data_IF_182497089988
#
_entry.id   IF_182497089988
#
_cell.length_a   1.000
_cell.length_b   1.000
_cell.length_c   1.000
_cell.angle_alpha   90.00
_cell.angle_beta   90.00
_cell.angle_gamma   90.00
#
_symmetry.space_group_name_H-M   'P 1'
#
loop_
_entity.id
_entity.type
_entity.pdbx_description
1 polymer ?
#
# COMPACT_ATOMS: atom_id res chain seq x y z
N UNK A 1 -23.18 -7.86 8.85
CA UNK A 1 -22.06 -6.85 9.35
C UNK A 1 -21.09 -6.99 9.10
N UNK A 2 -20.51 -7.75 8.41
CA UNK A 2 -19.32 -8.02 7.83
C UNK A 2 -19.26 -7.70 6.25
N UNK A 3 -20.32 -7.67 5.24
CA UNK A 3 -20.38 -7.63 4.18
C UNK A 3 -20.01 -5.55 4.03
N UNK A 4 -21.61 -5.04 4.86
CA UNK A 4 -21.11 -3.93 4.38
C UNK A 4 -19.66 -3.34 5.47
N UNK A 5 -19.03 -3.99 6.04
CA UNK A 5 -17.10 -3.41 6.65
C UNK A 5 -16.39 -3.67 5.24
N UNK A 6 -16.49 -4.72 4.33
CA UNK A 6 -15.86 -5.01 3.53
C UNK A 6 -16.41 -3.80 2.46
N UNK A 7 -17.29 -3.72 1.78
CA UNK A 7 -18.13 -2.85 0.91
C UNK A 7 -16.87 -1.83 1.55
N UNK A 8 -17.48 -1.12 2.78
CA UNK A 8 -16.56 0.35 2.81
C UNK A 8 -15.13 0.52 2.50
N UNK A 9 -13.90 -0.80 3.04
CA UNK A 9 -12.97 -0.88 2.70
C UNK A 9 -12.86 -0.84 1.34
N UNK A 10 -13.63 -1.32 0.15
CA UNK A 10 -13.34 -1.24 -0.88
C UNK A 10 -13.37 -0.05 -1.49
N UNK A 11 -14.54 0.64 -1.56
CA UNK A 11 -14.92 1.95 -1.56
C UNK A 11 -13.65 2.93 -1.16
N UNK A 12 -12.97 2.62 -0.01
CA UNK A 12 -11.61 3.59 0.80
C UNK A 12 -10.44 2.83 -0.16
N UNK A 13 -10.35 1.57 -0.57
CA UNK A 13 -9.44 1.29 -1.06
C UNK A 13 -9.37 1.99 -2.45
N UNK A 14 -10.34 1.46 -3.20
CA UNK A 14 -10.36 2.96 -4.17
C UNK A 14 -9.38 3.82 -4.38
N UNK A 15 -9.92 4.55 -3.57
CA UNK A 15 -9.74 6.20 -3.06
C UNK A 15 -7.97 6.29 -3.34
N UNK A 16 -7.59 5.12 -2.38
CA UNK A 16 -6.13 5.01 -1.81
C UNK A 16 -5.12 4.24 -2.89
N UNK A 17 -5.76 3.75 -4.08
CA UNK A 17 -5.02 3.01 -5.04
C UNK A 17 -4.75 4.15 -5.62
N UNK A 18 -4.95 5.24 -5.86
CA UNK A 18 -4.64 6.73 -7.31
C UNK A 18 -3.90 7.52 -6.26
N UNK A 19 -4.02 7.31 -4.58
CA UNK A 19 -2.59 8.18 -3.84
C UNK A 19 -1.57 7.07 -4.20
N UNK A 20 -1.69 6.23 -3.96
CA UNK A 20 -0.05 5.05 -3.96
C UNK A 20 0.22 5.00 -5.52
N UNK A 21 -0.72 5.43 -6.07
CA UNK A 21 0.10 5.52 -7.81
C UNK A 21 1.18 6.65 -8.08
N UNK A 22 0.56 8.05 -6.86
CA UNK A 22 1.55 9.29 -7.42
C UNK A 22 2.06 9.42 -6.28
N UNK A 23 2.04 8.23 -5.07
CA UNK A 23 3.16 8.46 -4.05
C UNK A 23 4.42 7.72 -4.92
N UNK A 24 4.18 6.75 -5.38
CA UNK A 24 5.05 5.81 -6.28
C UNK A 24 5.98 6.63 -7.56
N UNK A 25 4.88 7.50 -8.11
CA UNK A 25 5.54 8.22 -9.12
C UNK A 25 6.76 9.80 -7.99
N UNK A 26 6.14 9.94 -7.32
CA UNK A 26 7.04 11.09 -6.34
C UNK A 26 8.17 10.17 -5.50
N UNK A 27 8.41 8.83 -5.12
CA UNK A 27 9.65 8.19 -4.92
C UNK A 27 10.97 8.70 -5.90
N UNK A 28 10.23 8.63 -7.04
CA UNK A 28 11.48 8.65 -8.00
C UNK A 28 12.01 10.35 -8.17
N UNK A 29 11.33 11.10 -7.67
CA UNK A 29 11.93 12.85 -6.92
C UNK A 29 12.31 13.10 -6.10
N UNK A 30 14.15 13.19 -5.94
CA UNK A 30 14.31 13.61 -4.63
C UNK A 30 13.90 14.38 -4.10
N UNK A 31 13.39 15.13 -4.44
CA UNK A 31 12.59 16.51 -3.10
C UNK A 31 11.11 15.99 -2.48
N UNK A 32 10.54 14.55 -3.18
CA UNK A 32 9.24 14.50 -2.86
C UNK A 32 9.90 13.13 -1.76
N UNK A 33 10.36 12.59 -2.06
CA UNK A 33 10.94 11.01 -1.81
C UNK A 33 10.28 10.59 -0.11
N UNK A 34 11.02 11.47 0.91
CA UNK A 34 10.79 11.74 2.20
C UNK A 34 9.36 11.64 2.63
N UNK A 35 8.86 12.33 1.97
CA UNK A 35 7.12 12.85 2.54
C UNK A 35 6.40 11.62 1.77
N UNK A 36 6.68 11.40 0.37
CA UNK A 36 6.23 9.89 -0.37
C UNK A 36 6.59 8.75 0.85
N UNK A 37 7.54 8.18 1.21
CA UNK A 37 8.03 7.40 1.72
C UNK A 37 6.90 7.04 3.38
N UNK A 38 6.79 8.81 4.24
CA UNK A 38 6.07 8.72 5.20
C UNK A 38 4.55 8.58 5.26
N UNK A 39 4.14 8.84 3.23
CA UNK A 39 2.42 8.69 3.30
C UNK A 39 2.00 7.35 2.93
N UNK A 40 3.16 6.44 2.30
CA UNK A 40 3.37 4.66 1.81
C UNK A 40 2.90 3.97 3.31
N UNK A 41 4.18 4.30 3.86
CA UNK A 41 3.85 3.83 5.20
C UNK A 41 2.94 3.79 6.09
N UNK A 42 2.19 4.61 6.17
CA UNK A 42 1.27 5.09 6.64
C UNK A 42 -0.46 4.20 6.43
N UNK A 43 -0.46 4.52 4.79
CA UNK A 43 -1.21 3.77 4.12
C UNK A 43 -0.80 2.43 4.08
N UNK A 44 0.47 1.64 3.71
CA UNK A 44 0.38 -0.05 4.35
C UNK A 44 0.43 -0.18 5.51
N UNK A 45 0.91 0.14 6.53
CA UNK A 45 0.37 0.39 8.13
C UNK A 45 -1.28 0.07 8.00
N UNK A 46 -1.52 1.25 7.43
CA UNK A 46 -3.41 1.02 7.90
C UNK A 46 -4.15 0.09 6.78
N UNK A 47 -3.79 -0.10 5.25
CA UNK A 47 -4.19 -1.85 4.78
C UNK A 47 -3.95 -3.22 5.76
N UNK A 48 -2.76 -3.07 5.89
CA UNK A 48 -2.27 -4.21 6.66
C UNK A 48 -3.30 -4.67 7.52
N UNK A 49 -3.35 -3.80 8.64
CA UNK A 49 -4.16 -4.19 9.66
C UNK A 49 -5.80 -3.82 9.56
N UNK A 50 -6.12 -3.70 8.32
CA UNK A 50 -7.59 -3.34 7.93
C UNK A 50 -7.98 -5.06 6.80
N UNK A 51 -7.00 -5.19 6.27
CA UNK A 51 -7.51 -5.72 5.29
C UNK A 51 -7.90 -7.48 5.49
N UNK A 52 -6.93 -7.69 6.43
CA UNK A 52 -7.43 -9.28 7.03
C UNK A 52 -8.54 -9.10 8.12
N UNK A 53 -9.11 -7.96 8.67
CA UNK A 53 -10.34 -8.54 8.95
C UNK A 53 -11.41 -8.49 8.50
N UNK A 54 -11.45 -7.84 6.95
CA UNK A 54 -12.69 -7.82 6.24
C UNK A 54 -12.41 -9.41 5.05
N UNK A 55 -11.46 -10.05 5.41
CA UNK A 55 -11.04 -11.26 3.98
C UNK A 55 -10.22 -11.25 3.31
N UNK A 56 -9.38 -9.63 3.13
CA UNK A 56 -8.17 -9.97 2.32
C UNK A 56 -7.13 -9.54 2.68
N UNK A 57 -6.39 -11.26 2.88
CA UNK A 57 -5.36 -11.20 3.64
C UNK A 57 -4.33 -11.23 2.96
N UNK A 58 -4.42 -11.91 1.53
CA UNK A 58 -2.69 -12.03 0.46
C UNK A 58 -2.62 -10.17 0.74
N UNK A 59 -3.63 -9.50 -0.12
CA UNK A 59 -3.68 -7.82 0.20
C UNK A 59 -2.59 -7.22 1.75
N UNK A 60 -3.50 -8.01 2.43
CA UNK A 60 -3.07 -7.18 4.41
C UNK A 60 -1.29 -7.68 4.50
N UNK A 61 -0.69 -9.03 3.84
CA UNK A 61 0.61 -9.74 4.00
C UNK A 61 1.42 -8.98 3.02
N UNK A 62 0.56 -8.26 1.62
CA UNK A 62 1.38 -7.64 0.48
C UNK A 62 1.54 -5.50 1.32
N UNK A 63 0.75 -5.76 1.71
CA UNK A 63 0.52 -4.06 1.98
C UNK A 63 1.79 -3.97 3.66
N UNK A 64 1.50 -5.01 4.21
CA UNK A 64 2.64 -5.31 5.29
C UNK A 64 4.17 -5.37 5.02
N UNK A 65 4.47 -5.98 3.76
CA UNK A 65 5.45 -6.12 3.56
C UNK A 65 6.56 -4.88 2.74
N UNK A 66 5.36 -3.95 1.95
CA UNK A 66 5.73 -2.61 1.68
C UNK A 66 6.13 -2.02 3.14
N UNK A 67 5.28 -2.07 4.07
CA UNK A 67 5.68 -1.27 5.08
C UNK A 67 7.03 -1.52 5.49
N UNK A 68 7.22 -2.97 5.91
CA UNK A 68 8.56 -3.30 6.27
C UNK A 68 10.04 -2.77 4.95
N UNK A 69 9.52 -2.90 4.10
CA UNK A 69 10.50 -2.48 3.26
C UNK A 69 11.06 -0.79 3.22
N UNK A 70 9.42 0.12 3.50
CA UNK A 70 9.94 1.05 3.87
C UNK A 70 10.72 2.12 5.00
N UNK A 71 10.27 0.70 5.91
CA UNK A 71 11.42 1.22 7.42
C UNK A 71 12.64 0.39 7.00
N UNK A 72 12.90 -0.13 6.73
CA UNK A 72 14.38 -0.91 5.64
C UNK A 72 14.94 0.49 5.28
N UNK A 73 14.90 1.47 4.43
CA UNK A 73 14.96 2.34 4.13
C UNK A 73 15.20 3.89 4.89
N UNK A 74 14.29 3.36 5.67
CA UNK A 74 14.90 4.49 6.68
C UNK A 74 16.17 3.85 7.58
N UNK A 75 16.16 3.08 8.13
CA UNK A 75 17.80 2.47 8.82
C UNK A 75 18.76 2.04 7.51
N UNK A 76 18.98 2.10 6.43
CA UNK A 76 20.00 1.97 5.15
C UNK A 76 19.00 2.26 3.75
N UNK A 77 19.18 3.54 3.37
CA UNK A 77 19.16 3.97 2.22
C UNK A 77 19.12 2.75 1.38
N UNK A 78 18.61 2.68 0.57
CA UNK A 78 18.97 1.61 -0.23
C UNK A 78 18.81 1.98 -1.67
N UNK A 79 18.50 0.91 -3.59
CA UNK A 79 18.35 1.48 -4.01
C UNK A 79 16.77 0.84 -3.93
N UNK A 80 15.56 1.84 -4.41
CA UNK A 80 13.91 2.24 -4.19
C UNK A 80 13.11 0.33 -5.77
N UNK A 81 13.95 0.32 -6.10
CA UNK A 81 13.95 -0.94 -7.07
C UNK A 81 12.91 -2.13 -6.48
N UNK A 82 13.25 -2.43 -5.14
CA UNK A 82 12.81 -3.91 -4.55
C UNK A 82 11.60 -3.09 -3.70
N UNK A 83 11.42 -2.07 -3.21
CA UNK A 83 10.26 -1.04 -2.85
C UNK A 83 9.09 -0.85 -3.93
N UNK A 84 9.96 -0.50 -5.34
CA UNK A 84 8.94 -0.09 -6.11
C UNK A 84 8.12 -1.43 -6.46
N UNK A 85 8.85 -2.65 -6.95
CA UNK A 85 8.11 -3.80 -6.88
C UNK A 85 7.32 -4.34 -6.37
N UNK A 86 7.50 -3.63 -4.78
CA UNK A 86 6.22 -4.17 -3.78
C UNK A 86 5.23 -3.53 -3.61
N UNK A 87 5.66 -1.98 -4.26
CA UNK A 87 4.53 -1.25 -4.75
C UNK A 87 3.36 -1.54 -5.65
N UNK A 88 4.03 -2.14 -6.79
CA UNK A 88 3.52 -2.64 -8.07
C UNK A 88 2.42 -3.96 -7.73
N UNK A 89 3.34 -4.92 -6.61
CA UNK A 89 2.56 -6.17 -6.37
C UNK A 89 1.35 -5.67 -5.45
N UNK A 90 1.72 -4.59 -4.06
CA UNK A 90 0.17 -4.07 -3.97
C UNK A 90 -0.79 -3.48 -4.85
N UNK A 91 -0.36 -2.89 -5.55
CA UNK A 91 -1.68 -2.01 -6.33
C UNK A 91 -2.20 -2.78 -6.97
N UNK A 92 -1.42 -3.91 -7.94
CA UNK A 92 -2.17 -5.42 -8.57
C UNK A 92 -3.40 -5.86 -7.52
N UNK A 93 -3.30 -6.19 -6.35
CA UNK A 93 -3.83 -6.94 -5.12
C UNK A 93 -5.00 -6.06 -4.71
N UNK A 94 -4.99 -4.40 -5.05
CA UNK A 94 -5.74 -3.53 -4.77
C UNK A 94 -6.88 -3.58 -6.01
N UNK A 95 -6.15 -3.68 -7.48
CA UNK A 95 -7.16 -3.44 -8.48
C UNK A 95 -7.89 -5.01 -8.12
N UNK A 96 -7.56 -6.27 -7.97
CA UNK A 96 -7.99 -7.67 -7.97
C UNK A 96 -9.29 -7.20 -6.75
N UNK A 97 -9.05 -6.92 -5.42
CA UNK A 97 -9.75 -6.86 -4.65
C UNK A 97 -10.64 -5.63 -4.47
N UNK A 98 -11.17 -4.90 -5.74
CA UNK A 98 -11.76 -4.15 -6.25
C UNK A 98 -12.84 -4.59 -7.46
N UNK A 99 -12.04 -5.62 -8.45
CA UNK A 99 -12.67 -6.19 -9.27
C UNK A 99 -13.60 -7.54 -8.65
N UNK A 100 -12.92 -8.08 -8.03
CA UNK A 100 -13.57 -9.23 -7.08
C UNK A 100 -14.62 -9.16 -5.79
N UNK A 101 -14.83 -8.37 -5.68
CA UNK A 101 -15.46 -7.42 -4.42
C UNK A 101 -17.20 -6.92 -4.03
#
# INVERSE_FOLDING_TARGET
MIEGMREKFIADICVKLHEIETLQSELTKVAGRGDALRALSFIAHRLSGVAATVGFRDLGDCASAVEAEIMAQDKSPSDLSLLSARIDDLLDHIEDAIIDG
#
